data_IF_176761114513
#
_entry.id   IF_176761114513
#
_cell.length_a   1.000
_cell.length_b   1.000
_cell.length_c   1.000
_cell.angle_alpha   90.00
_cell.angle_beta   90.00
_cell.angle_gamma   90.00
#
_symmetry.space_group_name_H-M   'P 1'
#
loop_
_entity.id
_entity.type
_entity.pdbx_description
1 polymer ?
#
# COMPACT_ATOMS: atom_id res chain seq x y z
N UNK A 1 -9.58 2.37 -14.42
CA UNK A 1 -8.93 3.20 -13.54
C UNK A 1 -7.47 3.80 -14.77
N UNK A 2 -7.45 5.19 -14.39
CA UNK A 2 -6.17 5.72 -15.18
C UNK A 2 -5.09 6.04 -14.68
N UNK A 3 -4.01 5.65 -15.24
CA UNK A 3 -2.88 5.00 -14.50
C UNK A 3 -1.85 5.72 -13.21
N UNK A 4 -2.45 6.98 -13.51
CA UNK A 4 -2.14 8.37 -12.33
C UNK A 4 -3.27 8.17 -11.08
N UNK A 5 -3.93 7.57 -11.14
CA UNK A 5 -4.95 6.79 -10.66
C UNK A 5 -4.41 6.30 -9.27
N UNK A 6 -4.38 5.02 -10.31
CA UNK A 6 -3.12 4.00 -9.34
C UNK A 6 -1.99 4.34 -8.60
N UNK A 7 -1.06 5.22 -9.24
CA UNK A 7 -0.17 5.39 -8.65
C UNK A 7 -0.43 6.56 -7.27
N UNK A 8 -1.42 7.28 -7.51
CA UNK A 8 -1.88 8.31 -6.52
C UNK A 8 -2.44 7.50 -5.39
N UNK A 9 -3.13 6.01 -5.77
CA UNK A 9 -3.54 5.47 -4.54
C UNK A 9 -3.08 4.78 -3.88
N UNK A 10 -1.32 4.49 -4.60
CA UNK A 10 -0.46 3.74 -3.75
C UNK A 10 0.46 4.93 -2.87
N UNK A 11 0.74 6.19 -3.55
CA UNK A 11 1.31 6.88 -2.80
C UNK A 11 0.44 7.44 -1.39
N UNK A 12 -0.72 7.48 -1.57
CA UNK A 12 -1.79 7.91 -0.71
C UNK A 12 -1.97 6.76 1.31
N UNK A 13 -1.95 5.36 0.34
CA UNK A 13 -1.61 4.27 1.32
C UNK A 13 -0.10 4.08 1.95
N UNK A 14 0.53 4.62 1.38
CA UNK A 14 1.93 4.65 2.15
C UNK A 14 2.21 5.95 3.05
N UNK A 15 1.13 6.82 2.54
CA UNK A 15 1.12 8.20 3.99
C UNK A 15 0.50 7.97 5.08
N UNK A 16 -0.53 7.02 4.62
CA UNK A 16 -1.68 6.91 5.62
C UNK A 16 -1.06 5.34 6.41
N UNK A 17 -0.23 4.54 5.89
CA UNK A 17 0.80 3.80 7.09
C UNK A 17 2.11 3.91 7.79
N UNK A 18 2.57 5.18 7.29
CA UNK A 18 3.53 6.01 7.93
C UNK A 18 2.66 6.91 9.05
N UNK A 19 1.38 7.56 8.88
CA UNK A 19 0.76 7.81 9.71
C UNK A 19 0.50 7.03 10.72
N UNK A 20 -0.02 5.56 10.36
CA UNK A 20 -0.17 5.00 11.42
C UNK A 20 1.11 4.70 12.38
N UNK A 21 2.22 4.69 11.76
CA UNK A 21 3.32 4.07 12.80
C UNK A 21 3.62 5.50 13.58
N UNK A 22 3.20 7.22 13.08
CA UNK A 22 3.62 8.01 14.10
C UNK A 22 2.73 8.15 15.24
N UNK A 23 1.43 7.49 14.67
CA UNK A 23 0.14 7.64 16.06
C UNK A 23 0.83 6.26 17.05
N UNK A 24 1.52 5.91 16.37
CA UNK A 24 1.78 4.31 17.61
C UNK A 24 3.01 4.80 17.98
N UNK A 25 3.89 5.48 17.82
CA UNK A 25 5.16 5.56 18.35
C UNK A 25 4.88 7.17 19.15
N UNK A 26 3.88 7.76 19.09
CA UNK A 26 3.50 8.87 20.17
C UNK A 26 2.72 8.61 20.72
N UNK A 27 1.40 7.51 20.90
CA UNK A 27 0.60 7.02 21.81
C UNK A 27 0.92 6.71 22.95
N UNK A 28 0.66 7.54 23.80
CA UNK A 28 0.59 7.29 25.61
C UNK A 28 -0.46 6.03 26.30
N UNK A 29 -1.63 6.32 25.20
CA UNK A 29 -2.56 5.21 25.64
C UNK A 29 -2.33 3.75 24.92
N UNK A 30 -2.45 2.65 25.59
CA UNK A 30 -2.35 1.17 24.65
C UNK A 30 -3.31 1.51 23.36
N UNK A 31 -4.58 1.62 23.79
CA UNK A 31 -5.29 1.45 23.10
C UNK A 31 -4.83 2.76 21.63
N UNK A 32 -4.45 3.48 21.21
CA UNK A 32 -3.89 4.23 20.54
C UNK A 32 -2.54 3.50 19.60
N UNK A 33 -1.81 3.01 20.65
CA UNK A 33 -0.78 2.43 19.91
C UNK A 33 -1.50 1.10 19.13
N UNK A 34 -2.35 -0.04 19.58
CA UNK A 34 -3.13 -0.64 18.70
C UNK A 34 -3.93 0.06 17.51
N UNK A 35 -4.29 0.62 17.64
CA UNK A 35 -4.92 1.68 16.60
C UNK A 35 -3.75 1.96 15.22
N UNK A 36 -3.44 2.47 15.77
CA UNK A 36 -1.75 3.11 14.70
C UNK A 36 -0.97 2.01 14.13
N UNK A 37 -0.74 0.70 14.80
CA UNK A 37 -0.43 -0.80 14.50
C UNK A 37 -1.20 -1.49 13.76
N UNK A 38 -2.54 -1.01 14.00
CA UNK A 38 -3.43 -1.67 12.31
C UNK A 38 -3.50 -0.77 11.26
N UNK A 39 -3.23 0.24 11.71
CA UNK A 39 -3.29 1.48 10.22
C UNK A 39 -2.14 0.84 9.45
N UNK A 40 -0.76 0.73 10.15
CA UNK A 40 0.38 0.64 9.28
C UNK A 40 0.06 -1.10 8.81
N UNK A 41 -0.44 -2.16 9.44
CA UNK A 41 -0.18 -3.52 8.60
C UNK A 41 -1.35 -3.50 7.92
N UNK A 42 -2.51 -2.29 7.69
CA UNK A 42 -3.16 -2.58 6.92
C UNK A 42 -2.84 -1.66 5.75
N UNK A 43 -1.61 -0.44 5.66
CA UNK A 43 -1.15 0.04 4.56
C UNK A 43 -0.17 -0.75 4.00
N UNK A 44 0.18 -1.10 4.68
CA UNK A 44 1.57 -2.30 4.35
C UNK A 44 0.85 -3.62 3.24
N UNK A 45 -0.19 -4.00 3.63
CA UNK A 45 -0.85 -4.97 3.46
C UNK A 45 -1.44 -4.37 1.81
N UNK A 46 -1.93 -3.24 1.66
CA UNK A 46 -2.31 -2.72 0.58
C UNK A 46 -1.02 -2.52 -0.22
N UNK A 47 0.31 -1.93 0.28
CA UNK A 47 1.31 -1.70 -1.18
C UNK A 47 1.80 -3.33 -1.78
N UNK A 48 1.81 -4.13 -0.32
CA UNK A 48 2.21 -5.61 -0.94
C UNK A 48 1.26 -6.26 -2.44
N UNK A 49 -0.08 -6.05 -2.78
CA UNK A 49 -0.76 -6.20 -3.32
C UNK A 49 -0.84 -5.24 -4.10
N UNK A 50 -0.91 -4.35 -4.19
CA UNK A 50 0.07 -3.17 -5.32
C UNK A 50 1.39 -3.66 -5.79
N UNK A 51 2.16 -3.83 -5.37
CA UNK A 51 3.14 -4.63 -5.81
C UNK A 51 3.27 -5.41 -6.81
N UNK A 52 2.73 -6.64 -6.09
CA UNK A 52 2.40 -7.83 -6.56
C UNK A 52 1.64 -7.73 -7.99
N UNK A 53 0.54 -6.97 -8.08
CA UNK A 53 0.02 -6.57 -9.12
C UNK A 53 0.88 -5.78 -10.23
N UNK A 54 1.88 -5.22 -9.95
CA UNK A 54 2.50 -4.49 -10.73
C UNK A 54 3.58 -5.39 -11.13
N UNK A 55 3.90 -6.42 -10.46
CA UNK A 55 4.84 -7.54 -10.68
C UNK A 55 4.51 -8.71 -11.47
N UNK A 56 3.28 -9.06 -11.99
CA UNK A 56 2.64 -10.22 -12.33
C UNK A 56 3.09 -10.05 -13.57
N UNK A 57 3.91 -11.80 -14.18
CA UNK A 57 4.54 -11.26 -16.05
C UNK A 57 2.97 -11.69 -16.90
N UNK A 58 1.88 -12.01 -16.46
CA UNK A 58 1.17 -12.10 -17.71
C UNK A 58 0.91 -11.13 -18.60
N UNK A 59 0.85 -9.75 -17.84
CA UNK A 59 1.06 -7.97 -19.09
C UNK A 59 2.03 -8.63 -19.87
N UNK A 60 3.38 -9.15 -19.77
CA UNK A 60 4.50 -9.09 -20.31
C UNK A 60 3.97 -10.02 -21.46
N UNK A 61 4.12 -11.34 -21.11
CA UNK A 61 3.82 -12.46 -22.37
C UNK A 61 2.92 -11.58 -23.27
N UNK A 62 1.51 -11.42 -22.89
CA UNK A 62 0.69 -11.22 -24.23
C UNK A 62 0.93 -10.33 -24.93
N UNK A 63 2.33 -9.31 -24.96
CA UNK A 63 2.74 -8.24 -25.55
C UNK A 63 3.88 -9.07 -26.90
N UNK A 64 4.62 -10.06 -26.57
CA UNK A 64 5.64 -10.83 -27.12
C UNK A 64 4.65 -12.45 -28.55
N UNK A 65 3.07 -11.96 -27.89
CA UNK A 65 2.33 -12.86 -28.71
C UNK A 65 1.99 -12.26 -30.21
N UNK A 66 1.84 -10.78 -29.69
CA UNK A 66 1.01 -9.94 -31.18
C UNK A 66 1.99 -9.51 -31.70
N UNK A 67 3.28 -9.64 -31.64
CA UNK A 67 4.32 -9.04 -32.21
C UNK A 67 5.14 -9.87 -33.36
#
# INVERSE_FOLDING_TARGET
MNDLGRWLGGIAMGVLALLGLIIMSRAADTMFGFFGVMIFLFGIAIIVVFVHQATTPERVLRRTHDA
#
